data_IF_495042571332
#
_entry.id   IF_495042571332
#
_cell.length_a   1.000
_cell.length_b   1.000
_cell.length_c   1.000
_cell.angle_alpha   90.00
_cell.angle_beta   90.00
_cell.angle_gamma   90.00
#
_symmetry.space_group_name_H-M   'P 1'
#
loop_
_entity.id
_entity.type
_entity.pdbx_description
1 polymer ?
#
# COMPACT_ATOMS: atom_id res chain seq x y z
N UNK A 1 -34.18 -41.06 -7.10
CA UNK A 1 -33.36 -39.41 -7.37
C UNK A 1 -33.09 -38.61 -6.28
N UNK A 2 -33.51 -39.03 -4.70
CA UNK A 2 -33.38 -38.21 -3.66
C UNK A 2 -32.11 -38.17 -2.57
N UNK A 3 -31.11 -38.98 -3.49
CA UNK A 3 -29.69 -39.17 -2.84
C UNK A 3 -28.92 -38.28 -3.31
N UNK A 4 -28.67 -38.45 -4.32
CA UNK A 4 -28.02 -37.33 -4.94
C UNK A 4 -28.33 -35.74 -4.50
N UNK A 5 -29.23 -35.23 -4.13
CA UNK A 5 -29.65 -33.87 -3.67
C UNK A 5 -28.86 -34.01 -2.70
N UNK A 6 -29.19 -34.71 -1.86
CA UNK A 6 -28.53 -34.65 -0.23
C UNK A 6 -26.97 -34.74 0.06
N UNK A 7 -26.09 -35.61 -0.77
CA UNK A 7 -25.19 -35.42 -0.74
C UNK A 7 -24.35 -33.93 -1.43
N UNK A 8 -24.97 -33.81 -2.75
CA UNK A 8 -24.59 -31.98 -2.74
C UNK A 8 -24.80 -31.37 -2.08
N UNK A 9 -25.94 -31.16 -1.14
CA UNK A 9 -26.30 -29.85 0.27
C UNK A 9 -25.10 -30.28 1.15
N UNK A 10 -25.16 -31.78 1.37
CA UNK A 10 -23.68 -31.32 2.82
C UNK A 10 -22.60 -31.31 1.99
N UNK A 11 -22.13 -31.20 0.88
CA UNK A 11 -21.01 -31.21 0.05
C UNK A 11 -20.78 -29.33 0.37
N UNK A 12 -21.93 -28.46 0.26
CA UNK A 12 -21.99 -27.52 -0.49
C UNK A 12 -21.79 -26.73 1.54
N UNK A 13 -22.34 -27.14 2.18
CA UNK A 13 -21.66 -26.74 3.31
C UNK A 13 -21.05 -27.26 3.93
N UNK A 14 -20.48 -28.36 3.98
CA UNK A 14 -18.92 -28.38 3.81
C UNK A 14 -17.95 -27.46 3.62
N UNK A 15 -18.01 -27.41 2.33
CA UNK A 15 -17.00 -26.72 1.57
C UNK A 15 -17.17 -24.94 2.36
N UNK A 16 -18.23 -24.20 2.73
CA UNK A 16 -19.34 -23.00 3.45
C UNK A 16 -18.57 -22.58 4.93
N UNK A 17 -18.41 -24.39 5.52
CA UNK A 17 -17.43 -24.18 6.73
C UNK A 17 -16.62 -24.21 6.35
N UNK A 18 -15.36 -24.84 5.60
CA UNK A 18 -14.24 -24.90 5.38
C UNK A 18 -13.55 -23.28 4.88
N UNK A 19 -14.42 -22.72 4.02
CA UNK A 19 -13.84 -21.34 3.33
C UNK A 19 -13.86 -20.19 4.63
N UNK A 20 -15.07 -20.67 5.83
CA UNK A 20 -15.29 -19.85 6.49
C UNK A 20 -14.27 -19.91 8.37
N UNK A 21 -13.87 -20.81 7.96
CA UNK A 21 -12.74 -21.19 8.72
C UNK A 21 -11.33 -21.05 8.08
N UNK A 22 -10.97 -21.16 6.99
CA UNK A 22 -10.18 -20.44 5.82
C UNK A 22 -9.58 -19.20 6.08
N UNK A 23 -10.85 -18.66 5.79
CA UNK A 23 -11.25 -16.93 6.51
C UNK A 23 -10.67 -16.48 7.77
N UNK A 24 -11.18 -17.12 8.53
CA UNK A 24 -10.81 -17.06 9.81
C UNK A 24 -8.78 -16.74 10.47
N UNK A 25 -8.87 -18.09 9.76
CA UNK A 25 -7.21 -18.32 10.18
C UNK A 25 -6.92 -17.41 9.16
N UNK A 26 -7.13 -17.10 8.34
CA UNK A 26 -6.32 -16.07 7.27
C UNK A 26 -6.40 -14.84 8.01
N UNK A 27 -7.00 -13.86 8.26
CA UNK A 27 -6.82 -13.07 9.37
C UNK A 27 -6.44 -12.70 10.19
N UNK A 28 -6.45 -14.03 11.40
CA UNK A 28 -5.51 -14.40 12.83
C UNK A 28 -4.31 -14.42 12.32
N UNK A 29 -3.63 -14.94 11.50
CA UNK A 29 -2.26 -15.42 11.00
C UNK A 29 -1.62 -13.47 10.22
N UNK A 30 -2.83 -13.01 9.32
CA UNK A 30 -2.68 -11.61 9.32
C UNK A 30 -1.88 -10.49 10.61
N UNK A 31 -2.93 -10.54 11.73
CA UNK A 31 -3.07 -9.93 12.88
C UNK A 31 -1.25 -10.51 13.45
N UNK A 32 -1.26 -11.86 13.39
CA UNK A 32 -0.09 -11.76 13.96
C UNK A 32 1.44 -11.92 14.02
N UNK A 33 1.25 -11.64 12.49
CA UNK A 33 2.21 -11.49 11.33
C UNK A 33 2.55 -9.82 11.75
N UNK A 34 1.60 -8.94 11.59
CA UNK A 34 1.56 -7.31 11.75
C UNK A 34 1.93 -6.86 13.04
N UNK A 35 1.25 -8.07 14.12
CA UNK A 35 1.99 -7.68 15.34
C UNK A 35 3.27 -7.72 15.84
N UNK A 36 3.67 -8.93 14.67
CA UNK A 36 5.60 -9.52 15.25
C UNK A 36 6.11 -8.47 14.65
N UNK A 37 6.03 -7.37 13.59
CA UNK A 37 6.83 -6.94 12.67
C UNK A 37 6.75 -5.83 13.31
N UNK A 38 5.06 -5.32 14.02
CA UNK A 38 4.99 -3.64 14.73
C UNK A 38 6.11 -3.75 16.17
N UNK A 39 6.04 -5.20 16.34
CA UNK A 39 6.55 -5.10 17.92
C UNK A 39 8.99 -5.94 17.51
N UNK A 40 9.23 -5.69 16.24
CA UNK A 40 10.41 -5.73 15.79
C UNK A 40 11.12 -4.74 15.31
N UNK A 41 12.45 -4.86 15.34
CA UNK A 41 13.41 -3.86 15.02
C UNK A 41 13.00 -3.96 13.18
N UNK A 42 12.26 -4.44 12.38
CA UNK A 42 12.04 -4.07 11.40
C UNK A 42 10.99 -3.03 11.07
N UNK A 43 10.23 -2.98 12.44
CA UNK A 43 9.26 -1.68 11.76
C UNK A 43 10.02 -0.48 12.11
N UNK A 44 10.04 -0.18 10.58
CA UNK A 44 10.60 1.43 10.46
C UNK A 44 9.55 2.91 11.93
N UNK A 45 10.41 3.20 12.28
CA UNK A 45 10.09 4.35 13.57
C UNK A 45 9.38 5.28 12.78
N UNK A 46 8.43 6.30 13.41
CA UNK A 46 7.87 7.46 13.23
C UNK A 46 9.19 7.95 12.92
N UNK A 47 9.27 9.02 11.82
CA UNK A 47 10.72 10.38 11.97
C UNK A 47 9.96 11.56 12.86
N UNK A 48 10.65 11.51 14.16
CA UNK A 48 11.06 12.58 14.90
C UNK A 48 12.17 13.71 14.20
N UNK A 49 12.18 15.09 13.58
CA UNK A 49 12.99 15.43 13.64
C UNK A 49 14.06 15.18 12.19
N UNK A 50 15.50 15.45 12.15
CA UNK A 50 15.72 15.23 10.92
C UNK A 50 16.44 13.24 10.50
N UNK A 51 15.87 12.61 9.73
CA UNK A 51 16.44 11.79 8.99
C UNK A 51 18.02 11.22 9.25
N UNK A 52 18.08 10.34 10.08
CA UNK A 52 19.57 9.65 10.01
C UNK A 52 19.95 8.29 8.63
N UNK A 53 20.84 8.64 8.08
CA UNK A 53 21.80 8.11 6.99
C UNK A 53 21.13 6.58 6.95
N UNK A 54 20.95 5.89 6.18
CA UNK A 54 20.74 4.56 6.09
C UNK A 54 19.34 4.02 6.79
N UNK A 55 18.90 4.63 7.52
CA UNK A 55 17.64 4.11 8.06
C UNK A 55 16.69 4.49 7.67
N UNK A 56 15.16 3.70 7.69
CA UNK A 56 14.01 3.80 6.98
C UNK A 56 12.77 4.40 8.42
N UNK A 57 12.19 5.24 7.87
CA UNK A 57 11.32 5.81 9.15
C UNK A 57 9.65 5.86 7.83
N UNK A 58 9.04 5.72 8.85
CA UNK A 58 7.33 6.27 8.48
C UNK A 58 7.39 7.65 8.68
N UNK A 59 6.52 8.32 8.08
CA UNK A 59 5.78 9.59 7.80
C UNK A 59 4.49 9.66 7.85
N UNK A 60 4.00 9.99 8.96
CA UNK A 60 2.06 10.26 9.27
C UNK A 60 1.61 11.49 7.86
N UNK A 61 0.70 11.20 7.08
CA UNK A 61 0.49 12.27 6.33
C UNK A 61 -1.20 13.17 7.09
N UNK A 62 -0.84 14.03 7.60
CA UNK A 62 -2.08 14.45 8.51
C UNK A 62 -2.93 14.35 8.16
N UNK A 63 -3.24 14.40 6.43
CA UNK A 63 -4.86 14.67 5.87
C UNK A 63 -5.01 13.89 4.91
N UNK A 64 -3.71 12.78 5.05
CA UNK A 64 -3.85 11.51 3.81
C UNK A 64 -4.96 10.38 4.48
N UNK A 65 -5.28 10.01 3.80
CA UNK A 65 -6.94 8.81 4.18
C UNK A 65 -6.38 7.88 3.30
N UNK A 66 -6.48 6.72 3.43
CA UNK A 66 -6.86 5.59 3.27
C UNK A 66 -8.32 5.07 2.63
N UNK A 67 -7.94 3.86 1.46
CA UNK A 67 -9.65 4.05 1.01
C UNK A 67 -10.49 3.30 1.89
N UNK A 68 -10.38 2.88 3.13
CA UNK A 68 -11.13 2.55 4.34
C UNK A 68 -11.48 3.84 5.30
N UNK A 69 -10.85 4.99 4.98
CA UNK A 69 -10.88 6.19 6.04
C UNK A 69 -9.90 5.80 6.58
N UNK A 70 -8.99 5.19 7.30
CA UNK A 70 -8.00 5.04 8.01
C UNK A 70 -6.75 5.66 7.36
N UNK A 71 -6.09 6.36 8.56
CA UNK A 71 -4.56 7.39 8.48
C UNK A 71 -4.01 6.77 7.59
N UNK A 72 -3.57 7.43 6.44
CA UNK A 72 -2.24 7.06 5.85
C UNK A 72 -0.62 7.92 5.43
N UNK A 73 0.45 7.32 5.41
CA UNK A 73 2.08 7.57 5.79
C UNK A 73 2.35 6.98 4.86
N UNK A 74 3.65 7.01 4.51
CA UNK A 74 4.50 7.62 3.51
C UNK A 74 6.17 6.55 4.01
N UNK A 75 6.89 5.78 3.28
CA UNK A 75 8.57 5.91 4.05
C UNK A 75 9.35 6.97 3.53
N UNK A 76 10.31 6.95 4.40
CA UNK A 76 11.68 7.32 3.72
C UNK A 76 12.44 7.62 4.36
N UNK A 77 13.75 7.36 3.68
CA UNK A 77 15.10 6.99 3.85
C UNK A 77 16.22 7.75 3.30
N UNK A 78 17.09 8.56 4.32
CA UNK A 78 17.99 9.29 3.96
C UNK A 78 19.34 8.78 3.77
N UNK A 79 20.07 8.53 2.16
CA UNK A 79 21.06 7.78 1.25
C UNK A 79 22.16 8.41 2.21
N UNK A 80 23.57 8.51 1.33
CA UNK A 80 24.50 8.52 1.30
C UNK A 80 25.07 9.35 -0.05
N UNK A 81 24.00 9.68 -0.75
CA UNK A 81 24.59 10.85 -1.89
C UNK A 81 23.24 11.33 -1.98
N UNK A 82 23.13 12.36 -2.80
CA UNK A 82 22.14 13.06 -3.25
C UNK A 82 20.98 12.30 -4.76
N UNK A 83 20.69 11.83 -4.65
CA UNK A 83 20.10 10.94 -5.89
C UNK A 83 18.94 10.39 -4.85
N UNK A 84 17.80 10.80 -5.77
CA UNK A 84 16.37 10.60 -4.83
C UNK A 84 15.95 9.02 -5.52
N UNK A 85 15.16 8.35 -5.14
CA UNK A 85 13.99 7.35 -5.68
C UNK A 85 12.34 7.68 -5.17
N UNK A 86 11.63 8.25 -6.30
CA UNK A 86 9.95 8.62 -5.56
C UNK A 86 9.55 6.83 -6.45
N UNK A 87 9.33 6.37 -5.34
CA UNK A 87 8.57 4.63 -5.40
C UNK A 87 7.15 4.87 -5.48
N UNK A 88 6.49 4.50 -6.09
CA UNK A 88 5.13 4.59 -6.02
C UNK A 88 4.45 2.79 -6.07
N UNK A 89 4.31 2.37 -5.20
CA UNK A 89 3.61 0.91 -4.57
C UNK A 89 2.74 0.64 -5.22
N UNK A 90 2.49 -1.14 -5.28
CA UNK A 90 1.19 -1.07 -5.97
C UNK A 90 0.16 -1.73 -4.91
N UNK A 91 -0.91 -2.44 -5.21
CA UNK A 91 -1.89 -3.19 -4.60
C UNK A 91 -3.38 -3.35 -4.97
N UNK A 92 -3.32 -3.56 -6.12
CA UNK A 92 -4.48 -3.56 -7.04
C UNK A 92 -5.13 -2.11 -7.30
N UNK A 93 -6.70 -2.56 -7.74
CA UNK A 93 -7.33 -1.63 -8.17
C UNK A 93 -8.74 -1.79 -8.08
N UNK A 94 -9.90 -0.71 -7.43
CA UNK A 94 -11.54 -1.02 -7.80
C UNK A 94 -11.72 0.11 -8.68
N UNK A 95 -12.38 -0.30 -9.82
CA UNK A 95 -12.94 0.22 -10.70
C UNK A 95 -14.28 -0.01 -10.86
N UNK A 96 -15.37 -0.06 -10.00
CA UNK A 96 -16.82 -0.54 -10.45
C UNK A 96 -17.08 -1.02 -8.45
N UNK A 97 -18.51 -1.11 -8.10
CA UNK A 97 -18.97 -1.42 -7.50
C UNK A 97 -18.35 -2.88 -6.52
N UNK A 98 -18.44 -3.63 -7.41
CA UNK A 98 -18.31 -5.10 -7.47
C UNK A 98 -16.47 -5.67 -6.90
N UNK A 99 -16.00 -4.45 -7.30
CA UNK A 99 -14.39 -4.78 -6.71
C UNK A 99 -14.04 -3.67 -5.34
N UNK A 100 -14.43 -2.84 -5.70
CA UNK A 100 -14.92 -1.98 -4.35
C UNK A 100 -15.43 -2.62 -3.43
N UNK A 101 -16.34 -3.30 -3.40
CA UNK A 101 -16.80 -4.53 -2.17
C UNK A 101 -15.59 -5.47 -1.80
N UNK A 102 -14.60 -5.72 -2.69
CA UNK A 102 -13.31 -6.56 -2.42
C UNK A 102 -12.11 -6.48 -2.21
N UNK A 103 -11.93 -6.05 -1.14
CA UNK A 103 -10.66 -5.02 -0.63
C UNK A 103 -9.83 -6.21 -0.16
N UNK A 104 -8.84 -6.39 -0.25
CA UNK A 104 -7.72 -7.64 0.02
C UNK A 104 -7.78 -7.73 1.69
N UNK A 105 -7.63 -8.78 2.23
CA UNK A 105 -7.52 -9.17 3.21
C UNK A 105 -7.05 -10.44 3.61
N UNK A 106 -6.18 -10.50 4.62
CA UNK A 106 -5.68 -12.23 4.72
C UNK A 106 -6.70 -13.19 4.61
N UNK A 107 -7.72 -12.99 5.31
CA UNK A 107 -8.97 -13.81 5.06
C UNK A 107 -9.42 -14.42 3.90
N UNK A 108 -9.74 -13.19 3.08
CA UNK A 108 -10.42 -13.82 1.51
C UNK A 108 -9.09 -14.44 0.53
N UNK A 109 -7.67 -14.08 0.75
CA UNK A 109 -6.64 -14.63 0.25
C UNK A 109 -6.25 -15.70 0.30
N UNK A 110 -6.42 -16.54 1.99
CA UNK A 110 -6.78 -18.20 2.64
C UNK A 110 -8.02 -18.53 2.24
N UNK A 111 -8.84 -17.73 2.30
CA UNK A 111 -10.09 -18.54 1.41
C UNK A 111 -10.48 -18.91 -0.07
N UNK A 112 -9.46 -18.12 -0.66
CA UNK A 112 -9.67 -18.31 -2.38
C UNK A 112 -10.37 -17.03 -3.18
N UNK A 113 -11.16 -16.37 -1.71
CA UNK A 113 -12.53 -15.39 -2.23
C UNK A 113 -11.53 -14.35 -3.13
N UNK A 114 -12.73 -14.04 -3.97
CA UNK A 114 -12.07 -12.30 -4.78
C UNK A 114 -12.17 -11.38 -4.10
N UNK A 115 -10.79 -10.66 -4.28
CA UNK A 115 -10.01 -9.88 -4.13
C UNK A 115 -9.53 -9.42 -4.78
N UNK A 116 -9.49 -7.37 -4.45
CA UNK A 116 -8.77 -7.03 -5.84
C UNK A 116 -7.50 -5.53 -5.91
N UNK A 117 -8.13 -5.06 -4.24
CA UNK A 117 -6.66 -4.07 -4.22
C UNK A 117 -6.86 -3.64 -2.28
N UNK A 118 -5.61 -3.32 -1.94
CA UNK A 118 -5.65 -2.73 -0.65
C UNK A 118 -6.40 -2.02 -0.41
N UNK A 119 -7.11 -1.22 0.43
CA UNK A 119 -8.28 -0.59 1.14
C UNK A 119 -7.35 0.19 2.20
N UNK A 120 -6.23 -0.34 2.79
CA UNK A 120 -5.60 -0.05 3.92
C UNK A 120 -3.90 0.42 4.48
N UNK A 121 -3.20 0.64 4.96
CA UNK A 121 -2.16 -0.06 5.58
C UNK A 121 -1.89 -0.70 6.62
N UNK A 122 -1.75 -1.72 6.34
CA UNK A 122 -0.86 -2.51 7.37
C UNK A 122 0.27 -3.01 7.36
N UNK A 123 0.63 -3.26 8.87
CA UNK A 123 2.39 -3.89 9.16
C UNK A 123 2.69 -4.88 8.45
N UNK A 124 2.01 -5.54 8.01
CA UNK A 124 3.02 -6.35 6.81
C UNK A 124 3.51 -5.88 5.57
N UNK A 125 2.61 -4.86 5.15
CA UNK A 125 2.88 -4.45 3.62
C UNK A 125 4.26 -3.65 3.81
N UNK A 126 4.87 -3.28 4.57
CA UNK A 126 5.71 -2.72 5.12
C UNK A 126 7.42 -3.33 4.61
N UNK A 127 7.30 -4.80 4.80
CA UNK A 127 8.34 -5.89 4.24
C UNK A 127 8.37 -5.51 2.78
N UNK A 128 7.03 -5.42 2.13
CA UNK A 128 7.05 -5.24 0.68
C UNK A 128 7.14 -3.75 -0.06
N UNK A 129 7.26 -2.37 0.84
CA UNK A 129 7.55 -1.46 0.57
C UNK A 129 9.30 -1.07 0.97
N UNK A 130 9.98 -1.62 1.52
CA UNK A 130 11.12 -1.21 2.33
C UNK A 130 12.50 -2.09 2.19
N UNK A 131 12.03 -3.46 2.17
CA UNK A 131 12.78 -4.23 2.23
C UNK A 131 12.49 -5.21 0.99
N UNK A 132 12.25 -5.42 -0.07
CA UNK A 132 12.37 -6.16 -1.57
C UNK A 132 12.71 -5.33 -2.68
N UNK A 133 13.88 -5.59 -3.55
CA UNK A 133 13.43 -5.24 -5.06
C UNK A 133 14.52 -4.14 -4.47
N UNK A 134 13.90 -2.87 -5.34
CA UNK A 134 15.11 -1.36 -5.39
C UNK A 134 15.12 -1.03 -3.97
N UNK A 135 14.27 -1.03 -3.30
CA UNK A 135 14.32 -0.85 -1.48
C UNK A 135 14.59 -1.45 -0.59
N UNK A 136 15.41 -2.71 -1.29
CA UNK A 136 16.45 -3.46 0.14
C UNK A 136 17.50 -2.78 -0.19
N UNK A 137 17.88 -1.84 0.44
CA UNK A 137 18.93 -0.97 0.76
C UNK A 137 20.31 -1.90 1.73
N UNK A 138 20.12 -2.80 2.35
CA UNK A 138 21.24 -4.32 2.73
C UNK A 138 21.15 -5.15 1.80
N UNK A 139 20.94 -4.89 0.81
CA UNK A 139 21.67 -5.54 -0.36
C UNK A 139 22.62 -4.78 -1.49
N UNK A 140 23.92 -5.83 -0.71
CA UNK A 140 25.54 -4.87 -1.36
C UNK A 140 25.29 -5.20 -3.09
N UNK A 141 24.52 -6.15 -4.01
CA UNK A 141 24.27 -5.54 -4.93
C UNK A 141 22.99 -4.38 -5.78
N UNK A 142 22.50 -3.77 -4.98
CA UNK A 142 21.48 -3.15 -5.08
C UNK A 142 22.18 -1.68 -5.50
N UNK A 143 22.31 -1.32 -6.67
CA UNK A 143 22.75 -0.07 -7.34
C UNK A 143 22.07 1.07 -6.41
N UNK A 144 21.43 0.99 -5.85
CA UNK A 144 20.33 2.28 -5.35
C UNK A 144 20.80 2.27 -4.24
N UNK A 145 21.31 1.65 -3.11
CA UNK A 145 21.13 1.40 -1.85
C UNK A 145 21.72 2.62 -1.30
N UNK A 146 22.52 3.33 -1.89
CA UNK A 146 23.08 4.85 -1.13
C UNK A 146 22.00 5.67 -1.68
N UNK A 147 20.61 5.26 -2.24
CA UNK A 147 19.97 6.67 -2.91
C UNK A 147 18.83 6.78 -1.39
N UNK A 148 18.56 8.25 -1.14
CA UNK A 148 17.84 8.73 -0.87
C UNK A 148 16.22 7.85 -1.68
N UNK A 149 14.96 7.43 -0.28
CA UNK A 149 14.08 7.26 -1.04
C UNK A 149 13.03 7.62 -0.56
N UNK A 150 11.66 7.69 -1.17
CA UNK A 150 10.24 8.02 -0.64
C UNK A 150 9.25 7.29 -1.36
N UNK A 151 8.72 6.32 -0.50
CA UNK A 151 7.96 5.35 -1.37
C UNK A 151 6.09 6.15 -0.68
N UNK A 152 5.81 6.22 -1.27
CA UNK A 152 4.11 6.82 -1.47
C UNK A 152 3.77 5.48 -2.09
N UNK A 153 3.32 5.17 -0.35
CA UNK A 153 1.94 3.99 -0.20
C UNK A 153 0.77 4.07 -0.82
N UNK A 154 0.81 2.78 -0.60
CA UNK A 154 -0.60 1.91 -2.00
C UNK A 154 -1.74 1.52 -0.92
N UNK A 155 -2.92 2.13 -0.42
CA UNK A 155 -3.96 2.23 0.05
C UNK A 155 -5.36 2.59 -0.23
N UNK A 156 -5.80 3.05 -1.92
CA UNK A 156 -7.06 3.67 -2.04
C UNK A 156 -7.41 2.66 -2.98
N UNK A 157 -6.76 2.58 -3.68
CA UNK A 157 -7.09 1.03 -5.17
C UNK A 157 -7.57 2.29 -6.38
N UNK A 158 -6.82 3.23 -6.57
CA UNK A 158 -7.06 4.26 -7.36
C UNK A 158 -5.89 4.63 -8.48
N UNK A 159 -5.09 3.90 -8.46
CA UNK A 159 -3.73 3.87 -9.07
C UNK A 159 -2.72 5.34 -8.43
N UNK A 160 -3.01 5.80 -7.35
CA UNK A 160 -2.30 6.89 -6.98
C UNK A 160 -2.91 8.21 -7.67
N UNK A 161 -4.04 7.87 -8.13
CA UNK A 161 -4.57 9.35 -9.12
C UNK A 161 -6.26 10.22 -8.41
N UNK A 162 -6.77 9.21 -7.67
CA UNK A 162 -8.16 9.58 -7.48
C UNK A 162 -8.20 10.64 -6.61
N UNK A 163 -9.46 11.41 -6.78
CA UNK A 163 -9.75 12.57 -5.79
C UNK A 163 -11.42 12.88 -5.42
N UNK A 164 -11.85 11.49 -5.24
CA UNK A 164 -13.18 11.29 -4.81
C UNK A 164 -13.61 9.98 -4.21
N UNK A 165 -14.54 10.13 -3.26
CA UNK A 165 -15.24 9.30 -2.67
C UNK A 165 -16.44 8.52 -3.61
N UNK A 166 -16.13 6.84 -3.44
CA UNK A 166 -17.04 6.09 -4.46
C UNK A 166 -17.96 5.36 -3.53
N UNK A 167 -19.44 5.59 -3.37
CA UNK A 167 -20.26 5.15 -2.63
C UNK A 167 -20.22 3.43 -2.84
N UNK A 168 -20.41 2.14 -2.09
CA UNK A 168 -20.67 1.40 -2.90
C UNK A 168 -21.44 0.18 -1.99
N UNK A 169 -22.42 -0.45 -2.36
CA UNK A 169 -23.01 -1.68 -1.14
C UNK A 169 -22.20 -2.39 -1.23
N UNK A 170 -21.74 -3.36 0.19
CA UNK A 170 -20.75 -4.17 0.73
C UNK A 170 -21.37 -5.93 0.80
N UNK A 171 -20.38 -6.37 0.36
CA UNK A 171 -20.89 -7.85 0.35
C UNK A 171 -21.98 -8.51 1.68
N UNK A 172 -22.01 -7.80 2.34
CA UNK A 172 -23.27 -8.05 3.63
C UNK A 172 -23.95 -6.76 3.27
N UNK A 173 -24.70 -6.24 2.37
CA UNK A 173 -25.59 -5.48 1.69
C UNK A 173 -25.44 -3.96 3.14
N UNK A 174 -24.33 -4.20 3.56
CA UNK A 174 -23.94 -2.02 4.30
C UNK A 174 -23.75 -1.52 3.11
N UNK A 175 -23.87 -0.05 3.32
CA UNK A 175 -23.56 1.03 2.54
C UNK A 175 -22.35 1.71 3.07
N UNK A 176 -21.66 1.77 2.40
CA UNK A 176 -20.04 1.90 2.57
C UNK A 176 -19.51 2.87 1.58
N UNK A 177 -18.01 3.84 1.91
CA UNK A 177 -17.38 4.52 0.77
C UNK A 177 -16.33 3.65 0.76
N UNK A 178 -15.36 4.10 -0.34
CA UNK A 178 -14.18 3.60 -0.90
C UNK A 178 -13.74 5.21 -0.75
N UNK A 179 -12.47 5.50 -0.30
CA UNK A 179 -12.03 6.57 -0.47
C UNK A 179 -10.79 6.94 -1.30
N UNK A 180 -11.02 7.19 -2.72
CA UNK A 180 -10.43 7.36 -4.10
C UNK A 180 -9.46 8.78 -3.70
N UNK A 181 -8.26 8.69 -2.78
CA UNK A 181 -7.70 9.62 -2.23
C UNK A 181 -6.15 10.10 -2.64
N UNK A 182 -5.75 8.61 -3.41
CA UNK A 182 -4.43 8.90 -3.73
C UNK A 182 -3.78 9.95 -4.60
N UNK A 183 -4.44 10.81 -5.33
CA UNK A 183 -3.52 11.82 -5.86
C UNK A 183 -3.40 13.21 -4.31
N UNK A 184 -4.37 13.19 -3.85
CA UNK A 184 -3.93 14.29 -2.44
C UNK A 184 -3.24 13.52 -1.36
N UNK A 185 -2.79 12.38 -1.36
CA UNK A 185 -1.94 11.59 -0.57
C UNK A 185 -1.00 11.66 -1.57
N UNK A 186 -0.27 11.33 -2.21
CA UNK A 186 0.69 11.66 -3.26
C UNK A 186 1.45 12.95 -3.13
N UNK A 187 0.23 14.31 -3.37
CA UNK A 187 0.73 15.69 -3.54
C UNK A 187 1.38 15.78 -1.73
N UNK A 188 0.91 15.70 -0.79
CA UNK A 188 1.22 15.72 0.43
C UNK A 188 2.48 14.96 0.65
N UNK A 189 2.53 13.67 0.23
CA UNK A 189 4.06 12.89 0.50
C UNK A 189 4.69 14.09 -0.83
N UNK A 190 4.62 14.49 -1.89
CA UNK A 190 5.39 14.72 -2.72
C UNK A 190 6.65 16.04 -1.44
N UNK A 191 5.35 17.30 -1.23
CA UNK A 191 5.35 18.44 -0.01
C UNK A 191 6.58 17.88 0.68
N UNK A 192 6.33 17.06 1.13
CA UNK A 192 7.05 16.46 2.63
C UNK A 192 8.33 16.16 1.95
N UNK A 193 8.54 15.26 1.00
CA UNK A 193 9.88 14.62 0.16
C UNK A 193 10.71 15.94 0.10
N UNK A 194 9.78 16.90 -1.05
CA UNK A 194 10.61 18.12 -1.00
C UNK A 194 11.37 19.20 0.29
N UNK A 195 10.50 18.81 1.12
CA UNK A 195 11.52 19.80 2.05
C UNK A 195 12.61 18.78 3.06
N UNK A 196 12.60 17.37 2.57
CA UNK A 196 14.03 16.72 2.62
C UNK A 196 14.92 16.21 1.86
N UNK A 197 14.68 16.60 0.72
CA UNK A 197 15.49 15.95 -0.85
C UNK A 197 15.12 17.18 -1.26
N UNK A 198 15.26 18.65 -1.29
CA UNK A 198 15.31 19.39 -2.01
C UNK A 198 16.50 19.30 -3.00
N UNK A 199 16.42 19.73 -4.70
CA UNK A 199 17.16 19.59 -5.55
C UNK A 199 17.91 18.51 -5.64
N UNK A 200 17.96 17.42 -6.24
CA UNK A 200 18.42 15.93 -5.93
C UNK A 200 19.25 15.66 -7.36
N UNK A 201 20.52 15.51 -7.22
CA UNK A 201 21.16 15.29 -8.67
C UNK A 201 20.77 14.63 -9.96
N UNK A 202 20.23 13.37 -9.03
CA UNK A 202 19.35 12.73 -9.70
C UNK A 202 18.21 11.69 -9.34
N UNK A 203 16.88 12.30 -10.41
CA UNK A 203 15.45 11.17 -9.44
C UNK A 203 15.55 10.43 -10.58
N UNK A 204 15.06 9.07 -10.05
CA UNK A 204 13.95 7.90 -10.00
C UNK A 204 12.93 8.17 -9.83
N UNK A 205 12.14 8.18 -10.60
CA UNK A 205 10.43 7.90 -10.51
C UNK A 205 9.77 6.60 -11.36
N UNK A 206 10.30 5.64 -9.98
CA UNK A 206 9.45 4.05 -10.32
C UNK A 206 8.16 3.76 -9.71
N UNK A 207 7.70 2.25 -10.07
CA UNK A 207 6.63 1.85 -9.10
C UNK A 207 6.54 0.32 -9.63
N UNK A 208 5.44 -0.29 -8.72
CA UNK A 208 5.56 -1.82 -9.36
C UNK A 208 3.78 -1.70 -9.19
N UNK A 209 3.45 -2.79 -10.35
CA UNK A 209 1.83 -3.23 -10.03
C UNK A 209 1.14 -1.93 -10.64
N UNK A 210 -0.06 -1.35 -9.67
CA UNK A 210 -0.68 -0.47 -9.58
C UNK A 210 -0.11 0.91 -9.68
N UNK A 211 1.35 1.26 -8.68
CA UNK A 211 2.13 2.21 -8.71
C UNK A 211 2.98 2.26 -10.00
N UNK A 212 3.14 1.24 -11.22
CA UNK A 212 3.67 1.77 -12.23
C UNK A 212 2.94 2.32 -13.31
N UNK A 213 1.96 1.96 -12.79
CA UNK A 213 0.73 3.19 -13.59
C UNK A 213 0.47 4.59 -13.17
N UNK A 214 1.15 4.91 -11.99
CA UNK A 214 1.35 5.84 -11.22
C UNK A 214 2.18 6.99 -11.89
N UNK A 215 3.32 6.45 -12.07
CA UNK A 215 4.47 6.94 -13.14
C UNK A 215 4.57 7.71 -14.02
N UNK A 216 3.82 7.15 -15.28
CA UNK A 216 3.72 8.00 -16.19
C UNK A 216 2.30 9.32 -15.92
N UNK A 217 1.42 8.62 -15.02
CA UNK A 217 0.26 9.81 -14.91
C UNK A 217 0.66 11.25 -14.26
N UNK A 218 1.55 10.74 -13.47
CA UNK A 218 1.93 11.74 -11.83
C UNK A 218 3.91 12.34 -12.23
N UNK A 219 4.36 12.07 -13.21
CA UNK A 219 5.98 12.35 -13.46
C UNK A 219 5.91 13.53 -13.63
N UNK A 220 5.25 14.18 -14.61
CA UNK A 220 4.75 15.87 -14.96
C UNK A 220 4.73 16.39 -13.20
N UNK A 221 3.54 16.36 -12.46
CA UNK A 221 3.48 17.05 -11.41
C UNK A 221 4.58 16.73 -10.43
N UNK A 222 5.39 15.60 -10.49
CA UNK A 222 6.89 15.67 -9.69
C UNK A 222 7.91 16.70 -10.04
N UNK A 223 8.20 16.76 -11.30
CA UNK A 223 9.02 17.62 -11.68
C UNK A 223 8.38 18.89 -11.73
N UNK A 224 7.25 19.47 -11.80
CA UNK A 224 6.43 20.97 -11.46
C UNK A 224 6.75 21.30 -10.15
N UNK A 225 6.23 20.09 -9.09
CA UNK A 225 6.40 20.39 -7.96
C UNK A 225 7.59 20.15 -6.64
N UNK A 226 8.27 19.47 -7.28
CA UNK A 226 9.52 18.80 -6.35
C UNK A 226 11.18 19.52 -7.21
N UNK A 227 10.92 19.66 -8.15
CA UNK A 227 12.50 20.46 -8.27
C UNK A 227 12.11 21.52 -8.56
N UNK A 228 13.03 22.77 -7.91
CA UNK A 228 12.17 24.01 -8.32
C UNK A 228 13.60 24.42 -9.50
N UNK A 229 12.85 25.67 -9.37
CA UNK A 229 13.12 26.00 -11.07
C UNK A 229 14.50 25.94 -11.53
N UNK A 230 14.88 25.12 -12.28
CA UNK A 230 16.36 25.03 -12.72
C UNK A 230 16.55 26.21 -13.81
#
# INVERSE_FOLDING_TARGET
MKQSSIKSLANKNNLKNGLAFAYRAGNFFENSIGKTISDSNLAAPVLEGEPEPGTWYRIDIPDGISGDGSGYYVYLRKGTNDHLCIFFSGGGVAWNEYTAARPVTGGKVAAGMPNFYWNNLRPFTQIMNIHIGITDCQNDANPFKDWNFVIVTYATGDFHVGKHDFPYTAEDGSQQVVHFNGYNNFMSAMKISSSYFPDPDKMLIAGDSAGAFAVPALSGDIVDNCISEM
#
